data_IF_080981350313
#
_entry.id   IF_080981350313
#
_cell.length_a   1.000
_cell.length_b   1.000
_cell.length_c   1.000
_cell.angle_alpha   90.00
_cell.angle_beta   90.00
_cell.angle_gamma   90.00
#
_symmetry.space_group_name_H-M   'P 1'
#
loop_
_entity.id
_entity.type
_entity.pdbx_description
1 polymer ?
#
# COMPACT_ATOMS: atom_id res chain seq x y z
N UNK A 1 -3.79 58.04 -27.81
CA UNK A 1 -4.50 56.60 -27.83
C UNK A 1 -3.73 55.75 -28.28
N UNK A 2 -2.55 54.81 -27.18
CA UNK A 2 -1.84 53.76 -27.37
C UNK A 2 -0.89 53.78 -26.00
N UNK A 3 -1.74 53.49 -25.04
CA UNK A 3 -1.25 52.86 -23.98
C UNK A 3 -1.92 51.98 -23.33
N UNK A 4 -2.50 51.24 -23.89
CA UNK A 4 -3.56 50.25 -23.52
C UNK A 4 -3.34 48.20 -24.06
N UNK A 5 -2.24 48.54 -24.96
CA UNK A 5 -1.61 47.11 -25.45
C UNK A 5 -0.56 46.53 -24.68
N UNK A 6 0.39 47.47 -24.02
CA UNK A 6 1.60 46.79 -23.43
C UNK A 6 0.87 45.96 -21.54
N UNK A 7 0.46 46.23 -21.17
CA UNK A 7 -0.25 45.85 -19.97
C UNK A 7 -0.78 44.34 -20.07
N UNK A 8 -1.67 44.17 -21.19
CA UNK A 8 -2.00 42.52 -21.65
C UNK A 8 -1.35 41.58 -21.72
N UNK A 9 -0.22 41.75 -22.79
CA UNK A 9 1.21 41.07 -22.61
C UNK A 9 1.91 40.79 -21.78
N UNK A 10 2.19 41.45 -20.45
CA UNK A 10 2.76 40.54 -19.17
C UNK A 10 1.49 39.84 -18.40
N UNK A 11 0.36 39.87 -18.73
CA UNK A 11 -0.79 39.65 -17.72
C UNK A 11 -0.61 38.17 -18.19
N UNK A 12 -1.00 37.88 -19.65
CA UNK A 12 -1.06 36.71 -20.45
C UNK A 12 0.25 35.95 -20.36
N UNK A 13 1.43 36.27 -20.09
CA UNK A 13 2.85 36.09 -19.84
C UNK A 13 2.86 35.54 -18.29
N UNK A 14 2.24 35.98 -16.93
CA UNK A 14 1.94 35.65 -16.00
C UNK A 14 1.42 34.52 -15.46
N UNK A 15 -0.18 34.35 -16.60
CA UNK A 15 -0.56 33.56 -16.41
C UNK A 15 -0.56 31.92 -16.94
N UNK A 16 0.33 32.33 -18.57
CA UNK A 16 0.66 30.67 -18.76
C UNK A 16 2.03 30.45 -17.64
N UNK A 17 2.59 31.27 -17.44
CA UNK A 17 3.28 31.03 -16.30
C UNK A 17 3.00 30.36 -14.89
N UNK A 18 1.74 30.23 -14.79
CA UNK A 18 0.90 30.00 -13.35
C UNK A 18 0.68 28.31 -14.01
N UNK A 19 0.12 28.39 -15.46
CA UNK A 19 -0.43 26.84 -15.55
C UNK A 19 0.69 25.87 -15.95
N UNK A 20 2.14 26.53 -15.88
CA UNK A 20 3.56 25.29 -16.19
C UNK A 20 3.41 25.20 -14.55
N UNK A 21 3.33 25.94 -13.38
CA UNK A 21 3.40 25.14 -12.21
C UNK A 21 2.30 24.05 -11.81
N UNK A 22 1.56 23.33 -12.36
CA UNK A 22 0.95 21.88 -11.96
C UNK A 22 1.65 21.37 -11.58
N UNK A 23 2.16 21.35 -10.03
CA UNK A 23 3.65 20.29 -9.59
C UNK A 23 2.19 19.21 -9.71
N UNK A 24 2.18 18.10 -11.05
CA UNK A 24 2.07 16.75 -10.65
C UNK A 24 2.76 16.23 -9.01
N UNK A 25 1.81 16.33 -8.66
CA UNK A 25 2.25 15.18 -7.40
C UNK A 25 1.85 13.79 -8.13
N UNK A 26 2.63 13.17 -8.13
CA UNK A 26 2.77 11.71 -8.74
C UNK A 26 2.45 11.16 -7.45
N UNK A 27 0.95 10.96 -7.24
CA UNK A 27 0.64 9.81 -5.71
C UNK A 27 1.62 8.51 -6.35
N UNK A 28 2.36 8.41 -5.75
CA UNK A 28 3.19 6.78 -6.11
C UNK A 28 1.99 5.80 -5.53
N UNK A 29 1.13 5.67 -6.39
CA UNK A 29 -0.18 4.36 -6.40
C UNK A 29 1.15 3.21 -5.79
N UNK A 30 0.91 2.54 -4.90
CA UNK A 30 1.32 1.34 -4.29
C UNK A 30 0.65 0.10 -4.88
N UNK A 31 1.02 0.15 -6.44
CA UNK A 31 0.69 -0.84 -6.83
C UNK A 31 1.13 -2.53 -6.84
N UNK A 32 -0.13 -3.60 -6.44
CA UNK A 32 -0.05 -4.40 -6.04
C UNK A 32 -0.65 -5.29 -7.07
N UNK A 33 0.04 -6.17 -7.85
CA UNK A 33 -0.36 -6.75 -8.98
C UNK A 33 -0.39 -8.64 -8.23
N UNK A 34 -1.28 -9.36 -8.75
CA UNK A 34 -1.68 -10.55 -8.02
C UNK A 34 -1.79 -11.48 -8.92
N UNK A 35 -1.05 -12.70 -9.01
CA UNK A 35 -1.32 -13.89 -9.78
C UNK A 35 -1.94 -14.91 -8.74
N UNK A 36 -3.08 -15.62 -9.08
CA UNK A 36 -4.06 -16.49 -8.82
C UNK A 36 -3.93 -17.51 -8.95
N UNK A 37 -3.91 -18.69 -8.24
CA UNK A 37 -3.67 -20.08 -8.99
C UNK A 37 -4.84 -20.85 -8.16
N UNK A 38 -5.54 -21.84 -8.95
CA UNK A 38 -6.93 -22.33 -8.38
C UNK A 38 -6.56 -24.06 -8.12
N UNK A 39 -6.26 -24.28 -6.78
CA UNK A 39 -5.59 -25.53 -7.04
C UNK A 39 -7.18 -26.81 -6.48
N UNK A 40 -7.34 -27.82 -6.04
CA UNK A 40 -8.32 -28.07 -5.89
C UNK A 40 -9.31 -27.62 -4.67
N UNK A 41 -8.31 -27.82 -3.70
CA UNK A 41 -8.92 -27.07 -2.30
C UNK A 41 -8.45 -25.77 -2.03
N UNK A 42 -7.43 -25.14 -2.85
CA UNK A 42 -6.51 -24.35 -2.17
C UNK A 42 -6.70 -23.26 -3.51
N UNK A 43 -6.53 -21.76 -3.06
CA UNK A 43 -6.17 -20.07 -3.55
C UNK A 43 -4.75 -20.10 -3.13
N UNK A 44 -3.78 -19.87 -3.76
CA UNK A 44 -2.52 -19.90 -4.24
C UNK A 44 -2.43 -18.19 -4.68
N UNK A 45 -2.02 -17.01 -3.61
CA UNK A 45 -2.31 -15.68 -4.37
C UNK A 45 -0.90 -15.37 -4.03
N UNK A 46 -0.27 -14.96 -5.52
CA UNK A 46 0.85 -14.41 -5.46
C UNK A 46 1.16 -13.23 -5.84
N UNK A 47 1.62 -12.39 -4.42
CA UNK A 47 1.28 -11.29 -4.54
C UNK A 47 2.53 -10.02 -4.95
N UNK A 48 2.78 -9.44 -5.89
CA UNK A 48 3.75 -8.52 -6.23
C UNK A 48 3.49 -7.21 -5.84
N UNK A 49 4.10 -6.52 -4.66
CA UNK A 49 4.23 -5.32 -4.17
C UNK A 49 5.34 -4.18 -5.33
N UNK A 50 5.03 -3.33 -6.01
CA UNK A 50 6.33 -2.65 -6.57
C UNK A 50 5.76 -1.34 -6.04
N UNK A 51 5.76 -1.06 -4.67
CA UNK A 51 6.02 0.29 -4.19
C UNK A 51 7.06 0.91 -3.19
N UNK A 52 7.48 2.44 -2.98
CA UNK A 52 8.50 2.60 -2.41
C UNK A 52 8.10 3.05 -1.27
N UNK A 53 8.42 3.03 -0.44
CA UNK A 53 8.29 3.39 0.86
C UNK A 53 7.81 5.17 1.01
N UNK A 54 7.02 5.92 1.35
CA UNK A 54 6.99 7.17 1.32
C UNK A 54 8.33 7.81 1.96
N UNK A 55 8.89 8.96 2.23
CA UNK A 55 9.99 9.67 2.37
C UNK A 55 9.76 9.84 4.18
N UNK A 56 8.13 9.77 4.47
CA UNK A 56 8.04 10.29 5.50
C UNK A 56 8.00 9.15 6.57
N UNK A 57 7.79 7.53 6.02
CA UNK A 57 8.17 6.49 6.61
C UNK A 57 9.15 5.91 6.53
N UNK A 58 10.01 6.40 5.86
CA UNK A 58 11.62 6.03 5.65
C UNK A 58 12.12 7.40 6.83
N UNK A 59 11.77 8.35 6.93
CA UNK A 59 12.12 9.06 8.29
C UNK A 59 12.03 8.48 9.69
N UNK A 60 10.83 7.75 9.48
CA UNK A 60 10.18 7.19 11.15
C UNK A 60 11.44 5.78 10.97
N UNK A 61 11.85 4.65 10.14
CA UNK A 61 12.40 3.81 10.09
C UNK A 61 13.95 4.26 10.25
N UNK A 62 14.62 5.04 10.27
CA UNK A 62 15.67 5.75 10.50
C UNK A 62 15.76 6.12 12.12
N UNK A 63 14.55 6.58 12.74
CA UNK A 63 14.30 6.66 14.06
C UNK A 63 14.01 5.33 15.05
N UNK A 64 14.61 4.26 14.24
CA UNK A 64 14.36 3.46 15.18
C UNK A 64 13.08 2.51 15.26
N UNK A 65 11.55 3.59 14.55
CA UNK A 65 10.42 3.01 15.07
C UNK A 65 10.62 2.08 14.00
N UNK A 66 9.34 0.91 14.92
CA UNK A 66 8.96 -0.06 13.74
C UNK A 66 7.74 0.42 12.87
N UNK A 67 7.94 0.24 11.18
CA UNK A 67 6.83 -0.19 10.42
C UNK A 67 6.17 -1.38 10.26
N UNK A 68 4.82 -1.51 10.43
CA UNK A 68 4.98 -2.64 9.77
C UNK A 68 3.38 -2.66 9.35
N UNK A 69 3.03 -3.55 8.29
CA UNK A 69 2.32 -3.22 7.11
C UNK A 69 0.60 -4.68 7.87
N UNK A 70 -0.14 -4.38 7.58
CA UNK A 70 -1.37 -5.56 7.20
C UNK A 70 -1.71 -5.67 6.31
N UNK A 71 -1.23 -6.68 5.52
CA UNK A 71 -2.40 -7.48 4.13
C UNK A 71 -3.66 -7.94 4.86
N UNK A 72 -4.61 -7.20 4.09
CA UNK A 72 -6.23 -7.77 4.25
C UNK A 72 -6.36 -8.60 3.00
N UNK A 73 -7.15 -9.77 3.58
CA UNK A 73 -7.69 -10.84 1.96
C UNK A 73 -9.00 -10.45 3.17
N UNK A 74 -10.24 -10.48 1.93
CA UNK A 74 -11.51 -10.67 2.32
C UNK A 74 -12.48 -10.82 1.13
N UNK A 75 -12.55 -12.61 1.54
CA UNK A 75 -13.99 -13.34 0.58
C UNK A 75 -15.30 -12.52 0.91
N UNK A 76 -15.67 -11.98 -0.07
CA UNK A 76 -17.39 -11.32 0.57
C UNK A 76 -18.08 -11.67 -0.54
N UNK A 77 -19.05 -12.05 0.10
CA UNK A 77 -20.44 -12.89 -0.69
C UNK A 77 -21.38 -10.93 -1.51
N UNK A 78 -21.42 -10.66 -2.45
CA UNK A 78 -22.48 -10.14 -3.21
C UNK A 78 -23.81 -10.19 -2.94
N UNK A 79 -24.45 -9.24 -2.40
CA UNK A 79 -25.75 -9.09 -2.30
C UNK A 79 -26.77 -8.14 -3.02
N UNK A 80 -27.44 -8.33 -3.75
CA UNK A 80 -28.20 -7.53 -4.39
C UNK A 80 -28.85 -6.54 -4.03
N UNK A 81 -29.25 -7.00 -2.70
CA UNK A 81 -30.47 -5.51 -2.12
C UNK A 81 -29.94 -4.99 -0.42
N UNK A 82 -28.99 -5.81 -0.33
CA UNK A 82 -28.15 -6.00 1.20
C UNK A 82 -27.02 -5.42 0.68
N UNK A 83 -26.13 -5.06 2.36
CA UNK A 83 -24.75 -4.83 2.17
C UNK A 83 -23.71 -6.12 1.87
N UNK A 84 -22.66 -6.20 1.55
CA UNK A 84 -22.21 -6.99 1.28
C UNK A 84 -21.50 -7.80 2.43
N UNK A 85 -21.81 -8.97 2.35
CA UNK A 85 -21.36 -9.99 3.32
C UNK A 85 -19.65 -10.73 3.28
N UNK A 86 -19.10 -9.98 4.53
CA UNK A 86 -17.88 -10.58 4.45
C UNK A 86 -18.41 -12.20 5.15
N UNK A 87 -17.33 -13.34 4.11
CA UNK A 87 -17.17 -15.02 4.91
C UNK A 87 -16.56 -15.35 5.48
N UNK A 88 -15.49 -14.59 4.78
CA UNK A 88 -14.19 -15.03 5.43
C UNK A 88 -13.18 -13.79 5.93
N UNK A 89 -12.17 -13.72 6.93
CA UNK A 89 -11.27 -12.62 6.58
C UNK A 89 -9.97 -12.81 7.39
N UNK A 90 -8.51 -12.74 6.13
CA UNK A 90 -7.72 -13.32 6.84
C UNK A 90 -6.62 -12.05 6.49
N UNK A 91 -5.95 -11.53 7.96
CA UNK A 91 -4.91 -10.86 8.08
C UNK A 91 -3.32 -10.90 8.32
N UNK A 92 -2.35 -10.58 7.50
CA UNK A 92 -1.19 -11.00 7.47
C UNK A 92 -0.35 -9.68 7.61
N UNK A 93 0.85 -9.84 8.99
CA UNK A 93 0.95 -8.63 9.44
C UNK A 93 2.93 -9.31 9.11
N UNK A 94 3.32 -8.12 7.94
CA UNK A 94 4.90 -7.62 8.10
C UNK A 94 5.50 -6.56 8.11
N UNK A 95 6.48 -6.83 9.32
CA UNK A 95 7.01 -5.49 9.54
C UNK A 95 9.24 -5.29 8.85
N UNK A 96 9.37 -4.21 9.18
CA UNK A 96 10.94 -3.88 9.01
C UNK A 96 11.14 -2.45 10.30
N UNK A 97 11.95 -3.17 10.57
CA UNK A 97 12.87 -2.08 12.16
C UNK A 97 14.40 -1.95 11.36
N UNK A 98 14.70 -0.58 11.93
CA UNK A 98 16.17 -0.34 11.94
C UNK A 98 16.98 -0.33 13.63
N UNK A 99 18.13 -0.93 13.31
CA UNK A 99 18.52 -1.00 14.78
C UNK A 99 19.74 -0.17 14.74
N UNK A 100 19.87 1.07 14.85
CA UNK A 100 20.90 2.43 14.78
C UNK A 100 22.11 1.57 15.36
N UNK A 101 22.46 1.13 16.60
CA UNK A 101 23.28 0.69 17.42
C UNK A 101 24.17 -0.54 16.48
N UNK A 102 23.24 -1.17 16.00
CA UNK A 102 23.95 -2.70 14.83
C UNK A 102 23.97 -1.62 13.52
N UNK A 103 23.50 -0.75 12.90
CA UNK A 103 23.16 -0.45 11.84
C UNK A 103 22.86 -1.23 10.66
N UNK A 104 21.85 -2.23 11.11
CA UNK A 104 21.37 -3.15 10.28
C UNK A 104 19.49 -3.17 10.61
N UNK A 105 18.76 -3.77 9.65
CA UNK A 105 17.56 -3.48 9.20
C UNK A 105 16.94 -4.88 9.60
N UNK A 106 15.92 -5.39 10.59
CA UNK A 106 15.34 -6.66 10.59
C UNK A 106 14.05 -6.59 9.79
N UNK A 107 13.72 -7.71 8.68
CA UNK A 107 12.48 -7.68 8.42
C UNK A 107 11.72 -8.71 8.68
N UNK A 108 10.87 -8.77 9.51
CA UNK A 108 9.97 -10.18 9.31
C UNK A 108 8.53 -9.87 8.65
N UNK A 109 9.02 -11.09 7.75
CA UNK A 109 7.47 -11.72 6.67
C UNK A 109 6.45 -11.93 7.00
N UNK A 110 5.41 -12.12 6.13
CA UNK A 110 3.97 -12.96 6.41
C UNK A 110 4.22 -13.84 7.49
N UNK A 111 4.92 -14.71 7.43
CA UNK A 111 5.67 -16.33 7.96
C UNK A 111 5.74 -15.90 9.42
N UNK A 112 6.20 -14.45 10.00
CA UNK A 112 6.88 -14.23 11.05
C UNK A 112 8.70 -14.35 11.04
N UNK A 113 9.18 -15.13 9.54
CA UNK A 113 10.53 -15.36 10.11
C UNK A 113 10.99 -13.85 9.54
N UNK A 114 12.54 -13.95 10.32
CA UNK A 114 13.55 -12.92 10.46
C UNK A 114 14.55 -12.74 9.24
N UNK A 115 14.79 -11.85 8.62
CA UNK A 115 15.64 -11.40 8.17
C UNK A 115 16.54 -10.24 7.98
N UNK A 116 18.02 -10.70 8.22
CA UNK A 116 18.58 -9.23 8.74
C UNK A 116 19.46 -8.47 7.36
N UNK A 117 19.52 -6.77 7.44
CA UNK A 117 20.14 -6.50 6.15
C UNK A 117 21.00 -5.58 6.70
N UNK A 118 21.92 -5.36 6.08
CA UNK A 118 23.10 -3.47 6.21
C UNK A 118 22.24 -2.78 5.29
N UNK A 119 21.88 -3.16 4.03
CA UNK A 119 21.36 -2.07 3.43
C UNK A 119 19.95 -1.78 3.41
N UNK A 120 19.69 -0.79 3.31
CA UNK A 120 18.01 -0.04 3.60
C UNK A 120 17.47 -0.26 2.27
N UNK A 121 17.76 -0.25 0.99
CA UNK A 121 17.07 -0.62 0.00
C UNK A 121 16.80 -1.57 -0.16
N UNK A 122 17.93 -2.45 0.01
CA UNK A 122 17.33 -4.62 -0.06
C UNK A 122 16.51 -4.80 0.99
N UNK A 123 16.56 -4.20 1.86
CA UNK A 123 15.87 -4.35 2.88
C UNK A 123 14.82 -4.22 2.75
N UNK A 124 13.99 -3.14 2.17
CA UNK A 124 12.62 -2.56 1.90
C UNK A 124 12.67 -3.35 0.35
N UNK A 125 13.29 -3.66 -0.59
CA UNK A 125 12.82 -4.61 -1.62
C UNK A 125 12.81 -6.29 -0.96
N UNK A 126 13.37 -6.51 0.09
CA UNK A 126 12.81 -8.03 0.39
C UNK A 126 11.01 -7.62 1.12
N UNK A 127 11.34 -6.36 2.41
CA UNK A 127 9.64 -6.00 2.58
C UNK A 127 8.71 -6.52 1.68
N UNK A 128 8.87 -5.37 0.24
CA UNK A 128 7.87 -5.23 -0.48
C UNK A 128 8.02 -6.51 -1.73
N UNK A 129 8.83 -7.90 -1.53
CA UNK A 129 9.30 -8.87 -2.43
C UNK A 129 7.72 -9.84 -2.44
N UNK A 130 7.81 -10.43 -3.26
CA UNK A 130 6.60 -11.09 -3.42
C UNK A 130 6.29 -12.35 -2.81
N UNK A 131 5.17 -12.05 -2.23
CA UNK A 131 4.36 -12.97 -1.11
C UNK A 131 3.65 -14.15 -1.47
N UNK A 132 3.82 -15.47 -0.87
CA UNK A 132 3.12 -16.03 -1.42
C UNK A 132 1.89 -16.66 -0.12
N UNK A 133 0.74 -16.48 -0.17
CA UNK A 133 -0.46 -16.84 0.50
C UNK A 133 -0.83 -17.77 -0.01
N UNK A 134 -1.12 -18.69 0.73
CA UNK A 134 -2.27 -19.91 0.63
C UNK A 134 -3.24 -19.54 1.58
N UNK A 135 -4.81 -19.54 1.01
CA UNK A 135 -5.93 -19.51 1.24
C UNK A 135 -6.76 -20.77 1.11
N UNK A 136 -7.55 -21.32 2.03
CA UNK A 136 -8.58 -22.33 1.93
C UNK A 136 -9.28 -22.15 1.31
N UNK A 137 -10.01 -22.72 -0.12
CA UNK A 137 -10.83 -22.46 -0.88
C UNK A 137 -12.08 -22.68 -0.40
N UNK A 138 -13.00 -21.75 -0.44
CA UNK A 138 -14.52 -22.04 0.11
C UNK A 138 -15.48 -23.13 -1.37
N UNK A 139 -16.25 -23.55 -0.72
CA UNK A 139 -16.51 -24.36 -1.71
C UNK A 139 -17.57 -23.21 -2.45
N UNK A 140 -18.15 -23.31 -3.56
CA UNK A 140 -18.88 -22.51 -4.44
C UNK A 140 -19.96 -21.84 -4.04
N UNK A 141 -19.90 -20.59 -3.87
CA UNK A 141 -20.89 -19.40 -3.43
C UNK A 141 -20.97 -18.58 -4.63
N UNK A 142 -22.12 -18.67 -5.37
CA UNK A 142 -22.06 -17.82 -6.57
C UNK A 142 -21.98 -16.19 -5.86
N UNK A 143 -21.48 -15.42 -6.77
CA UNK A 143 -21.51 -14.00 -6.23
C UNK A 143 -20.30 -13.85 -5.02
N UNK A 144 -19.16 -14.74 -5.26
CA UNK A 144 -18.19 -14.47 -3.86
C UNK A 144 -17.00 -13.74 -4.92
N UNK A 145 -16.41 -12.18 -3.92
CA UNK A 145 -15.15 -11.83 -4.46
C UNK A 145 -14.48 -11.95 -3.70
N UNK A 146 -13.06 -11.94 -3.49
CA UNK A 146 -11.85 -11.54 -3.20
C UNK A 146 -11.56 -9.92 -3.09
N UNK A 147 -11.84 -9.30 -1.97
CA UNK A 147 -10.83 -8.47 -1.75
C UNK A 147 -9.64 -8.76 -1.25
N UNK A 148 -8.58 -7.54 -1.90
CA UNK A 148 -6.65 -7.16 -1.13
C UNK A 148 -6.64 -6.12 -1.03
N UNK A 149 -6.03 -5.55 0.15
CA UNK A 149 -5.48 -4.50 0.32
C UNK A 149 -4.43 -4.57 1.21
N UNK A 150 -3.60 -3.76 1.21
CA UNK A 150 -2.28 -3.48 2.56
C UNK A 150 -2.50 -2.21 3.03
N UNK A 151 -2.53 -2.15 4.41
CA UNK A 151 -2.01 -0.66 4.86
C UNK A 151 -1.03 -0.66 5.92
N UNK A 152 -0.99 0.61 6.20
CA UNK A 152 -0.01 0.69 7.40
C UNK A 152 -0.93 0.18 8.63
N UNK A 153 0.36 -0.21 9.30
CA UNK A 153 -0.16 -0.91 11.34
C UNK A 153 -0.34 0.52 12.07
N UNK A 154 -1.26 1.29 11.72
CA UNK A 154 -1.34 2.99 12.78
C UNK A 154 -1.36 2.61 14.15
N UNK A 155 -1.96 1.17 14.41
CA UNK A 155 -1.99 1.32 15.99
C UNK A 155 -0.45 0.63 16.37
N UNK A 156 0.17 0.01 15.39
CA UNK A 156 1.66 -0.63 16.27
C UNK A 156 3.17 1.15 16.41
N UNK A 157 2.37 2.07 15.55
CA UNK A 157 3.20 3.23 15.95
C UNK A 157 2.97 4.15 17.44
N UNK A 158 4.03 5.04 17.74
CA UNK A 158 4.14 5.51 19.14
C UNK A 158 3.25 6.83 18.83
N UNK A 159 2.05 6.68 20.21
CA UNK A 159 1.12 7.58 20.02
C UNK A 159 0.75 8.78 19.70
N UNK A 160 2.32 9.21 19.95
CA UNK A 160 2.42 10.93 19.38
C UNK A 160 2.43 11.05 17.76
N UNK A 161 2.87 10.17 16.74
CA UNK A 161 3.05 9.86 15.51
C UNK A 161 1.18 9.61 15.38
N UNK A 162 0.81 8.42 16.11
CA UNK A 162 -0.50 8.37 15.84
C UNK A 162 -1.31 9.40 15.53
N UNK A 163 -1.16 11.02 16.22
CA UNK A 163 -2.35 11.82 16.11
C UNK A 163 -1.84 12.74 15.05
N UNK A 164 -0.62 12.36 13.94
CA UNK A 164 -0.14 13.17 12.86
C UNK A 164 -0.48 12.53 12.06
N UNK A 165 -0.73 11.52 11.56
CA UNK A 165 -1.33 10.44 10.93
C UNK A 165 -2.85 10.85 9.90
N UNK A 166 -3.63 11.78 10.99
CA UNK A 166 -4.51 12.22 10.05
C UNK A 166 -4.28 13.08 8.99
N UNK A 167 -3.42 13.45 8.37
CA UNK A 167 -3.23 14.12 7.43
C UNK A 167 -2.43 13.44 6.36
N UNK A 168 -3.03 13.60 5.01
CA UNK A 168 -2.57 13.26 3.91
C UNK A 168 -1.67 12.49 3.37
N UNK A 169 -0.45 13.32 3.42
CA UNK A 169 0.56 12.47 3.53
C UNK A 169 1.34 11.67 3.93
N UNK A 170 0.52 10.61 4.64
CA UNK A 170 0.82 9.27 5.46
C UNK A 170 0.13 8.24 4.70
N UNK A 171 -0.05 8.30 3.47
CA UNK A 171 -1.03 7.06 2.85
C UNK A 171 0.09 6.35 2.31
N UNK A 172 0.04 5.30 3.33
CA UNK A 172 0.95 3.71 3.00
C UNK A 172 0.55 3.03 2.84
N UNK A 173 -0.72 2.75 1.95
CA UNK A 173 -2.04 1.82 1.62
C UNK A 173 -1.65 1.63 -0.03
N UNK A 174 -2.17 0.73 -0.51
CA UNK A 174 -2.24 0.02 -1.30
C UNK A 174 -3.63 0.35 -2.22
N UNK A 175 -3.92 0.48 -3.56
CA UNK A 175 -4.86 0.37 -4.03
C UNK A 175 -5.85 -1.16 -3.64
N UNK A 176 -7.03 -0.85 -3.00
CA UNK A 176 -8.27 -2.19 -3.43
C UNK A 176 -8.26 -2.88 -4.83
N UNK A 177 -8.16 -3.97 -4.54
CA UNK A 177 -7.90 -5.28 -5.65
C UNK A 177 -8.78 -6.22 -5.34
N UNK A 178 -10.36 -5.86 -6.51
CA UNK A 178 -11.29 -7.43 -6.18
C UNK A 178 -11.36 -7.64 -7.61
N UNK A 179 -11.21 -9.20 -6.82
CA UNK A 179 -11.33 -10.24 -7.52
C UNK A 179 -12.70 -11.56 -7.88
N UNK A 180 -12.94 -11.63 -8.72
CA UNK A 180 -14.60 -12.07 -9.14
C UNK A 180 -14.06 -13.45 -8.83
N UNK A 181 -14.39 -14.14 -7.86
CA UNK A 181 -14.24 -16.05 -7.84
C UNK A 181 -14.88 -16.57 -8.69
N UNK A 182 -16.30 -15.88 -9.64
CA UNK A 182 -16.54 -16.85 -10.56
C UNK A 182 -15.71 -17.11 -11.74
N UNK A 183 -14.79 -16.61 -12.17
CA UNK A 183 -13.79 -16.65 -12.93
C UNK A 183 -12.65 -17.50 -12.99
N UNK A 184 -12.16 -17.69 -11.89
CA UNK A 184 -11.46 -19.32 -11.77
C UNK A 184 -11.89 -20.42 -11.74
#
# INVERSE_FOLDING_TARGET
>A
MCYFRKNNLNLFLFLSLISYLSLTFANVENIIEINLENDEDKIIINLEQSSQLSPKIIELLERGIPIAFNLKIELIKENTFWFDKVINQNNFVYQIKYFSLRRVYEVIDINGNKKIFEDEQVAIKNLLSNKEIIIKKYRHQNNTKLKMWVELDKKRLPKAIQADIFNKSWEAGSNIIIYDMNKL
#
